data_IF_931733568273
#
_entry.id   IF_931733568273
#
_cell.length_a   1.000
_cell.length_b   1.000
_cell.length_c   1.000
_cell.angle_alpha   90.00
_cell.angle_beta   90.00
_cell.angle_gamma   90.00
#
_symmetry.space_group_name_H-M   'P 1'
#
loop_
_entity.id
_entity.type
_entity.pdbx_description
1 polymer ?
#
# COMPACT_ATOMS: atom_id res chain seq x y z
N UNK A 1 -11.28 -17.30 -8.35
CA UNK A 1 -12.22 -16.11 -8.48
C UNK A 1 -11.46 -15.33 -7.84
N UNK A 2 -11.58 -14.01 -8.60
CA UNK A 2 -11.24 -12.06 -8.00
C UNK A 2 -12.68 -11.98 -7.74
N UNK A 3 -12.71 -11.02 -6.75
CA UNK A 3 -12.93 -9.88 -6.67
C UNK A 3 -13.06 -8.49 -6.32
N UNK A 4 -13.35 -7.59 -6.95
CA UNK A 4 -12.96 -6.35 -7.28
C UNK A 4 -13.97 -5.45 -6.68
N UNK A 5 -13.53 -4.27 -5.72
CA UNK A 5 -14.36 -3.48 -4.88
C UNK A 5 -13.97 -2.19 -5.06
N UNK A 6 -14.96 -1.05 -4.74
CA UNK A 6 -14.13 0.31 -5.29
C UNK A 6 -15.39 0.86 -3.66
N UNK A 7 -14.82 1.50 -3.37
CA UNK A 7 -15.22 2.04 -1.44
C UNK A 7 -14.48 3.79 -1.63
N UNK A 8 -15.71 4.31 -0.83
CA UNK A 8 -15.76 6.05 -0.52
C UNK A 8 -15.15 6.02 1.00
N UNK A 9 -13.77 7.31 0.98
CA UNK A 9 -13.59 7.91 2.63
C UNK A 9 -11.95 7.82 2.69
N UNK A 10 -11.60 7.90 3.73
CA UNK A 10 -10.12 7.80 4.23
C UNK A 10 -9.76 6.49 3.82
N UNK A 11 -8.42 5.81 2.65
CA UNK A 11 -8.18 4.53 2.80
C UNK A 11 -7.71 4.44 3.50
N UNK A 12 -6.97 4.54 4.57
CA UNK A 12 -6.60 4.16 5.59
C UNK A 12 -7.64 3.40 6.65
N UNK A 13 -8.44 4.04 7.17
CA UNK A 13 -9.51 3.65 7.60
C UNK A 13 -10.55 2.22 6.64
N UNK A 14 -10.78 2.70 5.81
CA UNK A 14 -11.70 1.86 5.02
C UNK A 14 -10.66 0.31 4.24
N UNK A 15 -9.12 0.72 4.38
CA UNK A 15 -8.94 -0.64 3.84
C UNK A 15 -8.67 -1.72 5.66
N UNK A 16 -8.55 -0.77 6.38
CA UNK A 16 -8.39 -1.37 7.49
C UNK A 16 -9.68 -2.39 7.75
N UNK A 17 -10.77 -1.95 8.00
CA UNK A 17 -12.08 -2.25 8.51
C UNK A 17 -12.66 -3.39 7.35
N UNK A 18 -11.86 -2.79 6.04
CA UNK A 18 -12.59 -3.85 4.91
C UNK A 18 -11.62 -5.34 5.24
N UNK A 19 -10.52 -4.91 5.85
CA UNK A 19 -9.28 -6.37 6.11
C UNK A 19 -9.99 -7.05 7.33
N UNK A 20 -10.80 -6.17 8.13
CA UNK A 20 -11.64 -7.32 9.28
C UNK A 20 -12.84 -7.90 9.03
N UNK A 21 -13.40 -7.02 7.75
CA UNK A 21 -14.71 -7.71 7.59
C UNK A 21 -14.30 -9.11 6.50
N UNK A 22 -13.15 -8.86 5.55
CA UNK A 22 -12.91 -10.10 4.92
C UNK A 22 -12.19 -11.21 5.22
N UNK A 23 -11.91 -11.10 6.78
CA UNK A 23 -10.70 -11.63 7.49
C UNK A 23 -9.54 -12.41 6.76
N UNK A 24 -8.71 -11.72 5.68
CA UNK A 24 -8.29 -12.29 4.97
C UNK A 24 -6.73 -12.48 5.44
N UNK A 25 -5.50 -13.38 4.97
CA UNK A 25 -4.60 -13.63 5.75
C UNK A 25 -3.19 -12.84 5.29
N UNK A 26 -3.74 -12.02 3.90
CA UNK A 26 -2.48 -11.29 4.15
C UNK A 26 -2.71 -9.40 2.75
N UNK A 27 -2.36 -8.53 3.13
CA UNK A 27 -2.34 -7.18 2.87
C UNK A 27 -1.58 -6.93 1.86
N UNK A 28 -1.45 -7.09 0.38
CA UNK A 28 -0.66 -6.77 -0.43
C UNK A 28 -0.97 -5.07 -1.10
N UNK A 29 -0.03 -4.12 -0.66
CA UNK A 29 0.36 -2.89 -1.14
C UNK A 29 0.91 -2.19 -2.32
N UNK A 30 0.60 -1.27 -3.44
CA UNK A 30 2.12 -0.59 -3.82
C UNK A 30 2.44 0.59 -2.89
N UNK A 31 3.75 1.08 -3.71
CA UNK A 31 4.35 1.77 -3.39
C UNK A 31 4.66 2.96 -4.47
N UNK A 32 4.23 3.84 -4.28
CA UNK A 32 4.03 5.11 -5.46
C UNK A 32 5.52 6.02 -5.18
N UNK A 33 6.87 5.47 -5.63
CA UNK A 33 7.88 6.42 -5.84
C UNK A 33 7.45 7.92 -6.60
N UNK A 34 7.26 8.77 -6.09
CA UNK A 34 7.17 10.07 -6.77
C UNK A 34 8.43 10.88 -6.39
N UNK A 35 9.85 10.23 -6.23
CA UNK A 35 11.34 10.96 -5.76
C UNK A 35 10.80 11.06 -4.19
N UNK A 36 12.07 11.77 -3.97
CA UNK A 36 12.24 12.13 -2.48
C UNK A 36 11.70 13.30 -1.86
N UNK A 37 10.96 13.88 -3.05
CA UNK A 37 10.33 15.27 -2.52
C UNK A 37 8.73 14.68 -1.67
N UNK A 38 8.41 13.48 -1.83
CA UNK A 38 7.04 13.69 -0.91
C UNK A 38 7.90 12.57 0.00
N UNK A 39 8.77 12.88 0.96
CA UNK A 39 8.90 12.08 2.01
C UNK A 39 8.33 12.60 3.27
N UNK A 40 7.05 13.89 3.05
CA UNK A 40 6.88 14.38 4.31
C UNK A 40 5.09 14.55 4.08
N UNK A 41 4.63 13.56 3.96
CA UNK A 41 3.26 13.40 3.84
C UNK A 41 2.63 12.51 4.76
N UNK A 42 2.85 13.33 6.46
CA UNK A 42 2.29 12.09 7.74
C UNK A 42 1.74 11.02 7.87
N UNK A 43 3.16 10.06 7.06
CA UNK A 43 2.41 9.12 7.01
C UNK A 43 2.22 8.58 6.17
N UNK A 44 2.22 7.30 5.03
CA UNK A 44 1.52 6.88 4.01
C UNK A 44 0.54 5.77 4.13
N UNK A 45 -0.85 5.57 3.12
CA UNK A 45 -1.58 4.57 3.65
C UNK A 45 -0.55 3.12 4.00
N UNK A 46 -0.05 2.93 3.20
CA UNK A 46 1.07 1.49 3.55
C UNK A 46 1.09 1.63 5.08
N UNK A 47 2.50 2.90 5.64
CA UNK A 47 2.61 3.04 6.15
C UNK A 47 1.44 2.48 7.97
N UNK A 48 0.40 3.62 7.26
CA UNK A 48 -0.49 3.24 8.07
C UNK A 48 -1.34 1.59 8.32
N UNK A 49 -1.44 1.17 7.17
CA UNK A 49 -1.77 0.05 7.57
C UNK A 49 -1.08 -0.98 7.70
N UNK A 50 0.22 -0.88 7.55
CA UNK A 50 1.49 -2.20 8.31
C UNK A 50 1.44 -1.58 10.19
N UNK A 51 1.07 -0.56 10.60
CA UNK A 51 0.92 -0.43 11.91
C UNK A 51 -0.25 -0.94 12.56
N UNK A 52 -1.81 -1.05 12.01
CA UNK A 52 -3.02 -1.39 12.21
C UNK A 52 -3.59 -2.38 11.59
N UNK A 53 -3.59 -3.10 10.69
CA UNK A 53 -3.65 -4.48 10.64
C UNK A 53 -3.12 -5.37 11.14
N UNK A 54 -4.16 -6.35 11.60
CA UNK A 54 -3.75 -7.69 12.18
C UNK A 54 -3.57 -8.87 11.06
N UNK A 55 -2.64 -8.63 10.64
CA UNK A 55 -1.87 -9.09 9.66
C UNK A 55 -0.63 -9.00 8.94
N UNK A 56 0.18 -10.20 8.54
CA UNK A 56 1.14 -9.90 7.86
C UNK A 56 1.04 -8.63 6.28
N UNK A 57 1.84 -7.53 5.85
CA UNK A 57 1.86 -6.66 4.98
C UNK A 57 2.66 -6.48 4.01
N UNK A 58 2.36 -6.75 2.83
CA UNK A 58 3.66 -6.68 1.72
C UNK A 58 3.49 -5.61 1.09
N UNK A 59 4.48 -4.97 1.22
CA UNK A 59 4.66 -3.31 0.39
C UNK A 59 5.44 -4.11 -0.41
N UNK A 60 5.10 -3.52 -1.95
CA UNK A 60 5.84 -3.68 -2.89
C UNK A 60 6.21 -2.25 -3.67
N UNK A 61 7.40 -2.32 -3.77
CA UNK A 61 7.92 -1.33 -4.58
C UNK A 61 8.54 -1.31 -5.96
N UNK A 62 8.61 -0.32 -6.76
CA UNK A 62 8.66 -0.10 -7.78
C UNK A 62 10.15 -0.68 -8.27
N UNK A 63 10.31 -1.51 -9.37
CA UNK A 63 11.49 -1.66 -9.45
C UNK A 63 12.51 -0.54 -9.85
N UNK A 64 13.99 -0.35 -9.34
CA UNK A 64 14.52 0.36 -9.62
C UNK A 64 15.36 1.03 -11.10
N UNK A 65 15.30 1.58 -11.86
CA UNK A 65 15.87 1.77 -13.25
C UNK A 65 17.38 0.74 -13.13
N UNK A 66 17.60 -0.12 -13.89
CA UNK A 66 19.04 -0.77 -13.36
C UNK A 66 19.85 1.13 -14.18
N UNK A 67 20.79 0.83 -13.66
CA UNK A 67 21.87 1.75 -14.01
C UNK A 67 22.15 0.80 -15.14
N UNK A 68 22.18 1.14 -16.47
CA UNK A 68 22.42 0.77 -17.64
C UNK A 68 21.53 0.71 -18.82
N UNK A 69 21.31 2.19 -19.40
CA UNK A 69 20.70 2.61 -20.15
C UNK A 69 21.28 4.04 -20.80
N UNK A 70 22.27 4.54 -21.19
CA UNK A 70 22.82 5.81 -21.80
C UNK A 70 23.47 6.35 -21.55
N UNK A 71 24.63 6.72 -22.01
CA UNK A 71 25.19 6.64 -23.43
C UNK A 71 26.30 5.84 -23.85
#
# INVERSE_FOLDING_TARGET
MVETRVESGDPRDVICDMFQKLGADLLIMGSHGYGVVKRAFLGSVSNYCSQNVKCPVLIVKKPKPSAGAGK
#
